data_IF_755823894273
#
_entry.id   IF_755823894273
#
_cell.length_a   1.000
_cell.length_b   1.000
_cell.length_c   1.000
_cell.angle_alpha   90.00
_cell.angle_beta   90.00
_cell.angle_gamma   90.00
#
_symmetry.space_group_name_H-M   'P 1'
#
loop_
_entity.id
_entity.type
_entity.pdbx_description
1 polymer ?
#
# COMPACT_ATOMS: atom_id res chain seq x y z
N UNK A 1 19.70 -12.07 -20.52
CA UNK A 1 19.07 -12.92 -19.79
C UNK A 1 19.29 -11.96 -18.42
N UNK A 2 18.50 -10.89 -18.10
CA UNK A 2 18.85 -10.39 -16.77
C UNK A 2 18.45 -11.07 -14.98
N UNK A 3 19.50 -11.72 -14.61
CA UNK A 3 19.09 -12.18 -13.29
C UNK A 3 18.10 -12.46 -12.68
N UNK A 4 16.95 -13.04 -12.51
CA UNK A 4 15.67 -13.35 -11.62
C UNK A 4 16.34 -13.06 -10.59
N UNK A 5 15.87 -12.16 -9.47
CA UNK A 5 16.54 -11.13 -8.54
C UNK A 5 16.33 -12.28 -7.68
N UNK A 6 17.10 -12.37 -6.51
CA UNK A 6 17.45 -13.65 -5.62
C UNK A 6 16.30 -12.99 -4.62
N UNK A 7 15.55 -14.05 -4.15
CA UNK A 7 14.91 -13.98 -2.97
C UNK A 7 15.18 -13.33 -1.92
N UNK A 8 14.58 -12.11 -0.82
CA UNK A 8 15.06 -11.55 0.20
C UNK A 8 15.41 -12.17 1.18
N UNK A 9 16.07 -11.94 1.98
CA UNK A 9 16.24 -12.62 2.88
C UNK A 9 15.00 -12.68 4.12
N UNK A 10 14.40 -11.11 4.05
CA UNK A 10 13.61 -10.68 4.53
C UNK A 10 12.84 -9.53 4.46
N UNK A 11 11.86 -9.52 3.80
CA UNK A 11 11.17 -8.26 3.45
C UNK A 11 9.82 -7.90 4.54
N UNK A 12 10.00 -6.22 4.41
CA UNK A 12 8.88 -5.75 4.65
C UNK A 12 8.47 -5.00 3.33
N UNK A 13 6.34 -5.17 4.13
CA UNK A 13 5.83 -4.79 2.97
C UNK A 13 4.86 -3.58 4.22
N UNK A 14 4.77 -2.25 3.45
CA UNK A 14 3.81 -0.96 3.79
C UNK A 14 2.45 -0.99 2.87
N UNK A 15 1.25 -1.07 4.00
CA UNK A 15 0.44 -0.79 2.63
C UNK A 15 -0.23 0.33 3.65
N UNK A 16 -1.08 0.41 2.78
CA UNK A 16 -2.24 1.98 3.68
C UNK A 16 -3.22 1.40 4.14
N UNK A 17 -4.16 0.28 3.65
CA UNK A 17 -5.10 -0.45 4.53
C UNK A 17 -5.22 -1.88 4.44
N UNK A 18 -5.89 -2.83 5.24
CA UNK A 18 -6.33 -3.58 5.27
C UNK A 18 -6.90 -4.73 4.30
N UNK A 19 -6.41 -5.22 3.19
CA UNK A 19 -6.87 -5.96 2.08
C UNK A 19 -6.27 -5.60 0.55
N UNK A 20 -4.88 -4.63 0.64
CA UNK A 20 -4.00 -4.58 -0.01
C UNK A 20 -3.25 -5.48 -0.73
N UNK A 21 -2.79 -6.50 0.49
CA UNK A 21 -2.09 -7.47 0.62
C UNK A 21 -2.63 -8.06 -0.45
N UNK A 22 -3.85 -8.44 -1.12
CA UNK A 22 -4.60 -9.74 -1.56
C UNK A 22 -3.90 -9.08 -3.31
N UNK A 23 -3.57 -7.96 -3.43
CA UNK A 23 -2.84 -7.86 -4.59
C UNK A 23 -1.76 -8.63 -5.04
N UNK A 24 -1.09 -8.98 -3.40
CA UNK A 24 0.53 -9.93 -3.91
C UNK A 24 0.27 -11.21 -3.32
N UNK A 25 -0.89 -11.74 -3.29
CA UNK A 25 -1.23 -13.19 -2.44
C UNK A 25 0.42 -14.27 -2.49
N UNK A 26 0.20 -14.15 -4.08
CA UNK A 26 1.41 -15.49 -4.06
C UNK A 26 2.83 -15.17 -3.75
N UNK A 27 2.81 -13.21 -4.04
CA UNK A 27 4.30 -13.09 -3.21
C UNK A 27 4.20 -13.05 -1.95
N UNK A 28 3.73 -12.64 -1.41
CA UNK A 28 3.04 -12.97 0.09
C UNK A 28 3.46 -14.32 0.45
N UNK A 29 2.77 -15.63 0.16
CA UNK A 29 2.82 -17.18 0.18
C UNK A 29 4.50 -17.35 0.18
N UNK A 30 4.97 -16.70 -0.82
CA UNK A 30 6.21 -17.13 -1.06
C UNK A 30 7.22 -16.48 -0.42
N UNK A 31 7.46 -15.08 0.07
CA UNK A 31 8.03 -14.30 0.42
C UNK A 31 8.13 -14.14 2.06
N UNK A 32 6.80 -14.32 2.48
CA UNK A 32 6.62 -14.58 4.65
C UNK A 32 7.21 -13.23 4.68
N UNK A 33 6.53 -12.06 4.10
CA UNK A 33 6.98 -10.86 4.87
C UNK A 33 6.66 -10.67 6.08
N UNK A 34 7.19 -9.37 6.32
CA UNK A 34 6.96 -8.49 7.71
C UNK A 34 5.75 -7.80 7.22
N UNK A 35 4.67 -7.01 7.66
CA UNK A 35 3.76 -6.34 7.32
C UNK A 35 3.28 -5.09 8.34
N UNK A 36 3.38 -4.00 7.92
CA UNK A 36 3.21 -3.10 8.20
C UNK A 36 1.72 -2.10 8.29
N UNK A 37 0.87 -1.54 8.73
CA UNK A 37 0.09 -1.23 7.93
C UNK A 37 -0.09 0.32 8.42
N UNK A 38 -1.07 0.93 7.28
CA UNK A 38 -0.98 2.17 8.05
C UNK A 38 -2.01 2.51 8.90
N UNK A 39 -3.20 2.47 8.29
CA UNK A 39 -4.27 3.14 8.87
C UNK A 39 -5.12 1.40 8.71
N UNK A 40 -6.14 1.52 10.12
CA UNK A 40 -7.12 0.04 10.20
C UNK A 40 -8.01 -0.26 9.23
N UNK A 41 -8.54 0.45 8.25
CA UNK A 41 -9.22 0.57 7.51
C UNK A 41 -10.61 1.13 7.52
N UNK A 42 -11.16 1.15 8.81
CA UNK A 42 -12.11 1.57 9.01
C UNK A 42 -13.09 2.56 8.34
N UNK A 43 -12.73 3.64 7.51
CA UNK A 43 -12.94 4.03 6.91
C UNK A 43 -14.52 4.96 7.14
N UNK A 44 -15.36 5.36 6.29
CA UNK A 44 -16.87 5.27 6.58
C UNK A 44 -17.79 4.47 7.51
N UNK A 45 -17.11 3.00 7.75
CA UNK A 45 -18.17 2.56 8.35
C UNK A 45 -17.95 2.45 9.93
N UNK A 46 -16.22 3.04 10.38
CA UNK A 46 -16.18 3.18 11.94
C UNK A 46 -15.46 1.30 12.40
N UNK A 47 -15.33 0.03 10.81
CA UNK A 47 -15.27 -0.93 10.98
C UNK A 47 -13.57 -1.45 11.32
N UNK A 48 -12.52 -1.47 11.84
CA UNK A 48 -11.53 -1.74 11.46
C UNK A 48 -11.42 -3.31 10.74
N UNK A 49 -10.40 -3.27 9.83
CA UNK A 49 -10.50 -4.74 9.09
C UNK A 49 -8.63 -5.44 9.17
N UNK A 50 -8.45 -5.37 10.35
CA UNK A 50 -7.23 -5.26 10.96
C UNK A 50 -7.35 -6.89 10.75
N UNK A 51 -8.32 -7.91 11.69
CA UNK A 51 -8.63 -9.19 12.02
C UNK A 51 -8.33 -9.88 10.29
N UNK A 52 -8.76 -9.70 9.57
CA UNK A 52 -9.28 -10.52 8.53
C UNK A 52 -7.94 -10.01 6.93
N UNK A 53 -6.94 -9.48 7.68
CA UNK A 53 -5.86 -8.95 6.93
C UNK A 53 -4.77 -9.82 7.92
N UNK A 54 -5.17 -10.19 9.42
CA UNK A 54 -3.99 -10.76 10.32
C UNK A 54 -4.44 -12.42 9.76
N UNK A 55 -6.05 -12.68 9.90
CA UNK A 55 -6.08 -14.17 9.58
C UNK A 55 -5.51 -14.51 7.82
N UNK A 56 -5.51 -13.62 6.97
CA UNK A 56 -5.34 -13.86 5.99
C UNK A 56 -3.91 -14.08 5.97
N UNK A 57 -2.93 -13.12 6.16
CA UNK A 57 -1.20 -12.68 6.43
C UNK A 57 -0.63 -13.73 7.07
N UNK A 58 -1.37 -14.36 8.34
CA UNK A 58 -0.95 -15.52 8.86
C UNK A 58 -0.92 -16.97 8.49
N UNK A 59 -2.15 -16.82 7.70
CA UNK A 59 -2.54 -18.05 6.47
C UNK A 59 -1.52 -18.36 5.54
N UNK A 60 -0.83 -17.47 5.04
CA UNK A 60 0.31 -17.36 4.10
C UNK A 60 1.71 -17.55 4.96
N UNK A 61 2.12 -17.16 6.20
CA UNK A 61 3.21 -17.26 6.77
C UNK A 61 3.69 -15.96 6.92
N UNK A 62 3.02 -14.60 6.56
CA UNK A 62 3.61 -13.38 7.09
C UNK A 62 3.15 -13.20 8.25
N UNK A 63 3.75 -11.83 8.67
CA UNK A 63 3.63 -11.46 10.59
C UNK A 63 3.33 -10.07 9.95
N UNK A 64 2.07 -9.77 11.04
CA UNK A 64 1.62 -8.38 10.88
C UNK A 64 2.94 -7.80 12.21
N UNK A 65 3.57 -6.97 12.18
CA UNK A 65 4.58 -5.89 12.99
C UNK A 65 3.57 -4.54 13.13
N UNK A 66 3.01 -4.10 12.43
CA UNK A 66 2.33 -2.94 12.69
C UNK A 66 0.87 -2.83 12.78
N UNK A 67 -0.53 -3.69 13.16
CA UNK A 67 -1.40 -3.58 12.94
C UNK A 67 -2.22 -2.34 12.78
N UNK A 68 -2.23 -1.12 11.67
CA UNK A 68 -2.99 -0.57 11.67
C UNK A 68 -2.38 0.88 12.68
N UNK A 69 -1.54 1.78 12.30
CA UNK A 69 -0.58 2.73 13.04
C UNK A 69 -1.94 3.55 13.08
N UNK A 70 -2.79 4.20 12.61
CA UNK A 70 -3.88 5.11 12.48
C UNK A 70 -5.26 4.50 12.48
N UNK A 71 -6.23 4.90 13.30
CA UNK A 71 -7.84 5.39 13.21
C UNK A 71 -7.61 6.26 11.41
N UNK A 72 -8.61 5.36 10.79
CA UNK A 72 -8.53 5.86 9.30
C UNK A 72 -9.01 7.33 9.05
N UNK A 73 -10.10 7.75 10.09
CA UNK A 73 -10.41 8.93 9.91
C UNK A 73 -9.67 10.14 10.86
N UNK A 74 -8.65 9.80 11.82
CA UNK A 74 -7.58 10.42 12.32
C UNK A 74 -6.79 10.98 11.30
N UNK A 75 -5.94 9.72 10.59
CA UNK A 75 -5.15 9.78 9.51
C UNK A 75 -4.98 10.97 8.34
N UNK A 76 -6.86 10.91 8.22
CA UNK A 76 -6.81 12.38 7.14
C UNK A 76 -6.63 13.62 8.04
N UNK A 77 -7.87 13.43 9.25
CA UNK A 77 -7.51 14.83 10.15
C UNK A 77 -5.98 15.48 10.35
N UNK A 78 -5.39 14.34 10.76
CA UNK A 78 -3.69 15.09 11.23
C UNK A 78 -2.97 15.88 9.62
N UNK A 79 -3.45 15.17 8.80
CA UNK A 79 -2.91 15.38 7.20
C UNK A 79 -3.30 16.97 7.27
N UNK A 80 -5.01 17.37 7.31
CA UNK A 80 -5.62 18.23 6.97
C UNK A 80 -5.39 19.51 8.00
N UNK A 81 -4.59 19.31 8.91
CA UNK A 81 -3.97 19.84 10.53
C UNK A 81 -2.48 20.10 10.10
N UNK A 82 -1.90 20.09 9.02
CA UNK A 82 -0.44 19.81 8.72
C UNK A 82 0.69 19.43 9.98
N UNK A 83 -0.14 18.26 10.41
CA UNK A 83 0.45 17.38 11.55
C UNK A 83 1.76 16.55 11.20
N UNK A 84 2.93 16.44 11.65
CA UNK A 84 3.88 15.84 10.60
C UNK A 84 4.35 14.80 11.85
N UNK A 85 4.30 15.54 13.20
CA UNK A 85 5.45 14.57 14.40
C UNK A 85 4.56 13.16 14.28
N UNK A 86 3.01 12.71 14.33
CA UNK A 86 2.76 11.26 14.30
C UNK A 86 3.16 10.18 13.28
N UNK A 87 3.46 11.05 12.21
CA UNK A 87 4.20 10.71 10.66
C UNK A 87 5.85 10.10 11.14
N UNK A 88 6.18 11.34 11.48
CA UNK A 88 7.80 10.90 11.85
C UNK A 88 7.95 9.85 12.59
N UNK A 89 7.07 9.58 13.47
CA UNK A 89 7.40 8.61 15.02
C UNK A 89 7.02 7.75 14.00
N UNK A 90 5.94 7.16 13.28
CA UNK A 90 5.63 5.81 12.09
C UNK A 90 7.03 5.73 11.19
N UNK A 91 7.39 6.69 10.76
CA UNK A 91 9.11 6.10 10.41
C UNK A 91 9.91 5.92 10.59
N UNK A 92 10.31 6.78 11.96
CA UNK A 92 11.05 5.70 12.85
C UNK A 92 10.76 4.03 13.38
N UNK A 93 9.86 4.54 13.66
CA UNK A 93 9.24 2.74 13.80
C UNK A 93 9.37 1.89 12.54
N UNK A 94 9.28 2.17 11.47
CA UNK A 94 9.71 1.48 10.23
C UNK A 94 11.35 1.34 9.80
N UNK A 95 12.12 2.49 10.47
CA UNK A 95 13.10 2.74 10.35
C UNK A 95 13.87 1.37 11.51
N UNK A 96 13.44 1.24 12.67
CA UNK A 96 13.75 0.57 14.00
C UNK A 96 13.58 -1.06 13.24
N UNK A 97 12.16 -1.32 12.99
CA UNK A 97 12.21 -2.96 12.81
C UNK A 97 13.30 -2.53 10.87
N UNK A 98 13.08 -2.01 10.26
CA UNK A 98 14.28 -2.29 9.09
C UNK A 98 15.54 -2.64 9.81
N UNK A 99 16.09 -2.22 10.53
CA UNK A 99 17.04 -2.46 11.37
C UNK A 99 17.25 -3.43 12.06
N UNK A 100 16.36 -3.52 13.21
CA UNK A 100 16.28 -4.87 13.87
C UNK A 100 16.26 -6.13 12.80
N UNK A 101 15.09 -6.18 12.38
CA UNK A 101 14.78 -7.75 11.21
C UNK A 101 15.52 -7.54 10.22
N UNK A 102 16.84 -7.08 10.13
CA UNK A 102 17.47 -7.12 9.30
C UNK A 102 17.21 -7.17 7.23
N UNK A 103 16.05 -6.07 6.78
CA UNK A 103 15.12 -6.25 5.83
C UNK A 103 15.49 -5.97 5.02
N UNK A 104 15.92 -6.85 3.56
CA UNK A 104 16.32 -6.00 2.82
C UNK A 104 16.11 -5.57 1.63
N UNK A 105 14.45 -5.52 1.68
CA UNK A 105 13.98 -5.43 1.00
C UNK A 105 12.38 -4.95 1.14
N UNK A 106 12.14 -3.30 0.77
CA UNK A 106 10.80 -2.59 1.27
C UNK A 106 9.86 -2.61 0.18
N UNK A 107 8.55 -2.79 0.40
CA UNK A 107 7.89 -2.91 -0.37
C UNK A 107 6.63 -2.02 -0.13
N UNK A 108 6.04 -0.87 -1.03
CA UNK A 108 5.18 0.08 -0.92
C UNK A 108 3.66 -0.12 -1.85
N UNK A 109 2.94 0.57 -1.22
CA UNK A 109 1.67 1.19 -2.10
C UNK A 109 2.60 1.73 -3.13
N UNK A 110 2.04 2.06 -4.41
CA UNK A 110 2.49 3.08 -5.44
C UNK A 110 1.36 4.23 -5.17
N UNK A 111 2.54 5.63 -5.90
CA UNK A 111 1.43 6.85 -5.96
C UNK A 111 0.63 6.22 -7.33
N UNK A 112 -0.50 6.34 -6.92
CA UNK A 112 -1.88 6.37 -8.05
C UNK A 112 -2.45 7.58 -8.55
N UNK A 113 -2.29 8.23 -7.30
CA UNK A 113 -3.60 9.83 -7.38
C UNK A 113 -4.93 9.14 -6.92
N UNK A 114 -5.19 8.02 -6.85
CA UNK A 114 -6.91 7.07 -6.36
C UNK A 114 -6.75 7.71 -4.68
N UNK A 115 -6.12 7.80 -4.22
CA UNK A 115 -5.78 7.86 -2.32
C UNK A 115 -5.37 8.21 -1.60
N UNK A 116 -5.42 9.32 -0.87
CA UNK A 116 -4.11 9.94 -0.41
C UNK A 116 -3.58 8.63 0.78
N UNK A 117 -3.91 7.74 1.25
CA UNK A 117 -3.37 7.11 2.32
C UNK A 117 -2.08 6.36 1.44
N UNK A 118 -2.87 5.82 0.04
CA UNK A 118 -1.83 5.16 -0.88
C UNK A 118 -0.55 5.69 -1.18
N UNK A 119 -1.07 7.11 -1.65
CA UNK A 119 -0.18 7.79 -1.72
C UNK A 119 1.02 8.01 -1.06
N UNK A 120 0.60 8.21 0.34
CA UNK A 120 1.80 8.47 1.36
C UNK A 120 2.20 7.53 1.83
N UNK A 121 2.21 5.89 1.14
CA UNK A 121 3.05 5.29 1.68
C UNK A 121 4.56 5.42 0.75
N UNK A 122 4.41 6.35 -0.10
CA UNK A 122 6.02 5.82 -0.39
C UNK A 122 6.98 7.08 -0.09
N UNK A 123 6.51 8.29 0.47
CA UNK A 123 7.23 9.52 1.31
C UNK A 123 7.43 8.74 2.26
N UNK A 124 6.55 8.34 3.26
CA UNK A 124 6.54 7.81 4.23
C UNK A 124 8.41 6.33 4.49
N UNK A 125 7.81 5.25 3.48
CA UNK A 125 8.86 4.24 3.19
C UNK A 125 10.18 4.89 2.88
N UNK A 126 10.27 5.66 2.06
CA UNK A 126 11.60 6.59 1.65
C UNK A 126 12.40 7.17 3.15
N UNK A 127 11.08 7.87 3.48
CA UNK A 127 11.56 8.44 5.57
C UNK A 127 12.29 7.45 6.12
N UNK A 128 11.56 6.26 6.25
CA UNK A 128 11.53 5.23 6.58
C UNK A 128 13.44 4.64 6.73
N UNK A 129 13.45 4.63 5.56
CA UNK A 129 14.67 4.30 4.56
C UNK A 129 16.35 5.22 4.97
N UNK A 130 16.27 6.17 4.89
CA UNK A 130 17.05 7.62 5.18
C UNK A 130 17.05 7.92 6.69
N UNK A 131 15.99 7.12 7.45
CA UNK A 131 16.44 7.17 9.05
C UNK A 131 16.61 5.35 9.43
N UNK A 132 17.02 4.70 8.63
CA UNK A 132 17.10 3.61 9.20
C UNK A 132 18.84 3.73 9.20
N UNK A 133 19.47 3.36 10.04
CA UNK A 133 21.18 2.98 10.34
C UNK A 133 21.96 1.94 9.57
N UNK A 134 21.62 1.07 8.97
CA UNK A 134 21.93 0.33 8.08
C UNK A 134 21.08 0.32 6.61
N UNK A 135 20.35 0.62 6.66
CA UNK A 135 19.70 0.56 4.71
C UNK A 135 20.22 1.15 3.83
N UNK A 136 20.96 1.97 3.79
CA UNK A 136 22.02 2.35 2.77
C UNK A 136 22.90 1.42 2.74
N UNK A 137 24.35 1.47 3.80
CA UNK A 137 24.85 0.40 3.74
C UNK A 137 24.68 -1.08 3.27
N UNK A 138 23.60 -1.46 3.89
CA UNK A 138 23.17 -3.02 3.17
C UNK A 138 22.66 -3.13 1.82
N UNK A 139 22.43 -1.76 1.21
CA UNK A 139 21.67 -1.50 -0.25
C UNK A 139 20.46 -1.87 0.29
N UNK A 140 19.44 -1.90 0.61
CA UNK A 140 17.98 -2.26 1.10
C UNK A 140 17.04 -1.60 -0.05
N UNK A 141 16.87 -2.55 -1.25
CA UNK A 141 15.61 -2.49 -1.86
C UNK A 141 14.73 -1.81 -1.27
N UNK A 142 13.62 -0.74 -2.60
CA UNK A 142 12.82 -0.42 -2.34
C UNK A 142 12.03 -0.76 -3.65
N UNK A 143 10.56 -1.08 -3.64
CA UNK A 143 9.96 -1.61 -4.23
C UNK A 143 8.37 -0.26 -3.85
N UNK A 144 7.62 -1.34 -5.35
CA UNK A 144 6.50 -0.38 -4.98
C UNK A 144 5.17 -1.47 -5.81
N UNK A 145 4.16 -1.69 -5.80
CA UNK A 145 3.21 -2.31 -6.65
C UNK A 145 1.87 -1.69 -6.74
N UNK A 146 1.42 -1.63 -8.04
CA UNK A 146 -0.26 -0.95 -8.51
C UNK A 146 -1.67 -1.67 -7.32
N UNK A 147 -1.87 -0.68 -6.90
CA UNK A 147 -3.28 -1.27 -5.50
C UNK A 147 -4.43 -0.89 -6.45
N UNK A 148 -4.71 0.18 -7.08
CA UNK A 148 -6.28 0.03 -7.99
C UNK A 148 -5.73 0.05 -9.62
N UNK A 149 -4.84 0.45 -10.03
CA UNK A 149 -5.03 0.39 -11.45
C UNK A 149 -4.93 -1.34 -12.55
N UNK A 150 -4.93 -0.93 -13.16
CA UNK A 150 -4.54 -2.40 -14.09
C UNK A 150 -3.23 -2.98 -13.30
N UNK A 151 -3.12 -4.57 -13.01
CA UNK A 151 -2.32 -5.36 -12.93
C UNK A 151 -1.10 -5.16 -13.76
N UNK A 152 0.59 -4.90 -13.44
CA UNK A 152 1.31 -5.07 -14.34
C UNK A 152 1.77 -6.29 -14.76
N UNK A 153 1.99 -6.68 -16.00
CA UNK A 153 2.23 -8.47 -16.67
C UNK A 153 3.81 -8.32 -16.47
N UNK A 154 4.28 -9.44 -15.89
CA UNK A 154 6.12 -10.25 -15.93
C UNK A 154 6.85 -9.67 -17.47
N UNK A 155 6.30 -8.90 -18.11
CA UNK A 155 6.75 -9.02 -19.41
C UNK A 155 7.25 -7.16 -19.42
N UNK A 156 6.87 -6.47 -18.67
CA UNK A 156 7.04 -4.94 -18.34
C UNK A 156 8.29 -5.15 -18.38
N UNK A 157 9.18 -3.98 -19.27
CA UNK A 157 10.06 -3.48 -18.82
C UNK A 157 10.76 -2.88 -17.41
N UNK A 158 9.71 -2.30 -16.35
CA UNK A 158 9.96 -1.89 -15.23
C UNK A 158 10.14 -3.07 -14.53
N UNK A 159 9.43 -4.48 -14.40
CA UNK A 159 9.58 -5.63 -13.93
C UNK A 159 10.79 -5.73 -12.75
N UNK A 160 10.38 -6.18 -11.40
CA UNK A 160 11.70 -6.08 -10.88
C UNK A 160 11.65 -7.55 -10.34
N UNK A 161 10.50 -7.77 -9.75
CA UNK A 161 9.76 -9.08 -8.90
C UNK A 161 8.47 -9.78 -10.09
N UNK A 162 8.80 -10.09 -10.55
CA UNK A 162 7.43 -10.42 -11.62
C UNK A 162 6.91 -12.05 -11.14
N UNK A 163 6.30 -12.65 -10.83
CA UNK A 163 5.51 -13.39 -10.26
C UNK A 163 4.42 -13.34 -11.02
N UNK A 164 3.85 -14.91 -12.08
CA UNK A 164 2.76 -15.28 -12.53
C UNK A 164 2.86 -16.72 -11.75
N UNK A 165 1.19 -16.63 -11.53
CA UNK A 165 0.93 -17.48 -10.47
C UNK A 165 0.33 -18.38 -11.35
N UNK A 166 0.41 -19.52 -10.79
CA UNK A 166 -0.37 -21.24 -11.48
C UNK A 166 -1.88 -21.59 -11.13
N UNK A 167 -2.81 -21.72 -11.75
CA UNK A 167 -3.92 -22.09 -11.79
C UNK A 167 -4.66 -22.09 -10.04
N UNK A 168 -4.03 -23.08 -9.41
CA UNK A 168 -4.44 -23.85 -8.46
C UNK A 168 -4.07 -22.07 -7.33
N UNK A 169 -3.07 -21.32 -7.45
CA UNK A 169 -3.02 -20.41 -6.39
C UNK A 169 -3.63 -19.02 -7.11
N UNK A 170 -3.70 -18.64 -8.28
CA UNK A 170 -4.55 -17.89 -8.76
C UNK A 170 -5.94 -18.22 -8.34
N UNK A 171 -6.62 -19.02 -8.68
CA UNK A 171 -8.00 -19.58 -8.00
C UNK A 171 -8.04 -19.19 -6.63
N UNK A 172 -6.98 -19.39 -6.04
CA UNK A 172 -6.69 -19.21 -4.47
C UNK A 172 -7.13 -17.44 -3.90
N UNK A 173 -6.58 -17.08 -5.10
CA UNK A 173 -6.62 -15.58 -4.56
C UNK A 173 -7.63 -15.23 -5.10
N UNK A 174 -8.21 -15.31 -6.51
CA UNK A 174 -10.16 -14.94 -6.82
C UNK A 174 -10.59 -15.19 -5.59
N UNK A 175 -10.61 -16.56 -4.97
CA UNK A 175 -11.12 -16.76 -3.76
C UNK A 175 -11.45 -16.15 -2.74
N UNK A 176 -10.51 -15.85 -2.20
CA UNK A 176 -9.78 -15.20 -0.69
C UNK A 176 -10.20 -13.47 -1.37
N UNK A 177 -10.05 -13.36 -2.17
CA UNK A 177 -10.13 -11.90 -2.63
C UNK A 177 -11.96 -11.03 -2.91
N UNK A 178 -12.89 -12.51 -3.09
CA UNK A 178 -14.20 -12.29 -2.99
C UNK A 178 -14.47 -12.21 -1.36
N UNK A 179 -13.85 -13.28 -0.91
CA UNK A 179 -14.49 -13.34 0.94
C UNK A 179 -14.02 -12.81 1.78
N UNK A 180 -12.49 -11.94 1.27
CA UNK A 180 -12.52 -10.73 1.95
C UNK A 180 -13.41 -9.68 1.52
N UNK A 181 -14.01 -9.25 0.71
CA UNK A 181 -14.88 -7.88 0.12
C UNK A 181 -15.89 -8.49 1.14
N UNK A 182 -16.55 -9.96 0.91
CA UNK A 182 -17.93 -10.11 1.40
C UNK A 182 -17.95 -9.95 2.68
N UNK A 183 -16.98 -10.10 3.45
CA UNK A 183 -16.67 -10.08 5.00
C UNK A 183 -16.39 -8.52 5.60
N UNK A 184 -16.02 -7.63 4.30
CA UNK A 184 -15.26 -6.47 4.76
C UNK A 184 -16.75 -5.18 4.25
N UNK A 185 -17.75 -5.89 3.53
CA UNK A 185 -19.25 -4.93 4.00
C UNK A 185 -18.84 -4.34 2.42
N UNK A 186 -20.16 -3.52 1.63
CA UNK A 186 -20.54 -3.38 0.42
C UNK A 186 -19.63 -3.00 -0.22
N UNK A 187 -19.04 -1.88 0.30
CA UNK A 187 -18.14 -1.04 -0.25
C UNK A 187 -17.09 -1.67 -1.07
N UNK A 188 -16.13 -2.44 -0.23
CA UNK A 188 -14.78 -3.22 -0.70
C UNK A 188 -15.41 -4.39 -1.72
N UNK A 189 -16.70 -4.65 -1.40
CA UNK A 189 -17.14 -6.13 -2.47
C UNK A 189 -17.41 -5.39 -3.86
N UNK A 190 -18.33 -3.87 -3.79
CA UNK A 190 -18.30 -2.87 -5.20
C UNK A 190 -16.98 -2.69 -5.91
N UNK A 191 -16.08 -2.24 -4.73
CA UNK A 191 -14.28 -2.10 -5.39
C UNK A 191 -13.80 -3.44 -6.48
N UNK A 192 -13.51 -4.24 -5.60
CA UNK A 192 -13.26 -5.98 -5.64
C UNK A 192 -13.88 -6.54 -7.12
N UNK A 193 -15.49 -6.40 -7.44
CA UNK A 193 -16.00 -6.31 -8.44
C UNK A 193 -15.87 -5.31 -9.69
N UNK A 194 -15.85 -4.21 -9.39
CA UNK A 194 -15.57 -3.06 -9.87
C UNK A 194 -13.65 -3.37 -10.45
N UNK A 195 -12.91 -3.73 -10.18
CA UNK A 195 -11.34 -3.58 -10.88
C UNK A 195 -11.94 -5.14 -11.78
N UNK A 196 -12.47 -6.34 -10.68
CA UNK A 196 -12.75 -7.79 -11.95
C UNK A 196 -13.45 -7.41 -13.39
N UNK A 197 -14.44 -6.64 -13.24
CA UNK A 197 -15.00 -6.64 -14.28
C UNK A 197 -14.07 -5.12 -14.98
N UNK A 198 -13.90 -4.41 -14.88
CA UNK A 198 -12.66 -3.68 -15.72
C UNK A 198 -11.57 -4.32 -16.03
N UNK A 199 -11.05 -4.85 -15.74
CA UNK A 199 -9.84 -5.55 -15.90
C UNK A 199 -9.11 -7.10 -16.36
N UNK A 200 -10.51 -7.71 -16.08
CA UNK A 200 -10.97 -8.71 -16.42
C UNK A 200 -9.93 -9.46 -15.14
N UNK A 201 -10.32 -10.80 -14.20
CA UNK A 201 -9.59 -11.82 -13.12
C UNK A 201 -8.36 -11.98 -13.52
N UNK A 202 -8.16 -12.92 -14.93
CA UNK A 202 -6.92 -13.05 -15.44
C UNK A 202 -6.04 -11.85 -15.73
N UNK A 203 -6.33 -10.72 -15.21
CA UNK A 203 -4.96 -9.85 -15.03
C UNK A 203 -4.60 -9.79 -14.17
N UNK A 204 -5.30 -10.99 -12.87
CA UNK A 204 -4.47 -10.54 -11.58
C UNK A 204 -3.86 -11.80 -10.92
N UNK A 205 -3.75 -12.63 -12.18
CA UNK A 205 -2.60 -13.47 -12.29
C UNK A 205 -1.27 -13.13 -11.70
N UNK A 206 -0.96 -11.65 -12.70
CA UNK A 206 0.40 -11.31 -12.75
C UNK A 206 0.29 -10.70 -10.92
N UNK A 207 1.30 -10.59 -10.58
CA UNK A 207 1.76 -9.74 -9.65
C UNK A 207 3.73 -9.38 -10.22
N UNK A 208 3.25 -7.89 -9.85
CA UNK A 208 4.54 -7.57 -10.31
C UNK A 208 5.14 -6.11 -9.37
N UNK A 209 6.13 -6.54 -9.07
CA UNK A 209 6.98 -5.32 -8.05
C UNK A 209 7.81 -4.26 -8.92
N UNK A 210 7.94 -3.10 -8.76
CA UNK A 210 9.04 -2.03 -9.69
C UNK A 210 9.36 -1.37 -8.83
N UNK A 211 10.61 -0.56 -8.97
CA UNK A 211 11.42 0.40 -8.42
C UNK A 211 10.52 1.60 -7.80
N UNK A 212 10.31 1.75 -6.75
CA UNK A 212 9.55 2.54 -6.32
C UNK A 212 9.81 4.01 -6.61
N UNK A 213 8.50 4.42 -6.92
CA UNK A 213 9.18 6.02 -7.43
C UNK A 213 8.48 5.94 -8.63
N UNK A 214 8.53 5.09 -9.88
CA UNK A 214 8.49 4.63 -11.03
C UNK A 214 6.56 5.07 -11.43
N UNK A 215 5.87 4.78 -10.54
CA UNK A 215 4.33 5.29 -11.17
C UNK A 215 4.09 6.83 -10.30
N UNK A 216 3.45 6.86 -11.35
CA UNK A 216 3.09 8.59 -11.61
C UNK A 216 1.41 8.75 -10.90
N UNK A 217 1.08 9.87 -10.26
CA UNK A 217 -0.46 9.25 -9.93
C UNK A 217 -1.19 10.06 -11.58
N UNK A 218 -2.22 9.45 -11.79
CA UNK A 218 -3.30 10.00 -12.56
C UNK A 218 -3.80 11.06 -11.98
N UNK A 219 -4.03 12.17 -13.07
CA UNK A 219 -4.15 13.37 -13.12
C UNK A 219 -5.53 13.13 -13.79
N UNK A 220 -6.85 14.13 -13.43
CA UNK A 220 -8.18 14.55 -14.12
C UNK A 220 -7.87 15.94 -13.62
N UNK A 221 -7.83 16.51 -14.90
CA UNK A 221 -8.13 18.08 -14.85
C UNK A 221 -7.24 18.68 -14.25
N UNK A 222 -5.86 17.99 -13.87
CA UNK A 222 -5.02 18.72 -13.31
C UNK A 222 -5.05 18.15 -11.91
N UNK A 223 -6.29 17.49 -11.23
CA UNK A 223 -6.50 16.81 -9.54
C UNK A 223 -6.13 15.30 -9.82
N UNK A 224 -5.62 14.78 -8.28
CA UNK A 224 -5.80 13.83 -7.75
C UNK A 224 -7.21 12.96 -7.78
N UNK A 225 -7.68 12.04 -8.48
CA UNK A 225 -9.11 11.34 -8.36
C UNK A 225 -9.66 11.76 -6.45
N UNK A 226 -8.56 11.58 -5.60
CA UNK A 226 -9.11 11.76 -4.15
C UNK A 226 -9.64 13.00 -3.86
N UNK A 227 -9.28 14.23 -5.18
CA UNK A 227 -9.87 15.41 -4.74
C UNK A 227 -11.09 15.38 -5.02
N UNK A 228 -10.96 15.14 -6.13
CA UNK A 228 -12.46 15.20 -7.21
C UNK A 228 -13.30 14.45 -6.39
N UNK A 229 -13.36 13.26 -5.64
CA UNK A 229 -13.91 12.39 -4.93
C UNK A 229 -14.32 13.45 -3.58
N UNK A 230 -13.29 14.29 -3.12
CA UNK A 230 -13.10 14.93 -1.87
C UNK A 230 -14.63 16.32 -2.21
N UNK A 231 -14.64 16.75 -3.16
CA UNK A 231 -15.50 17.97 -4.00
C UNK A 231 -17.07 17.10 -3.89
N UNK A 232 -17.11 15.75 -4.53
CA UNK A 232 -18.19 15.61 -4.61
C UNK A 232 -18.44 15.06 -3.00
N UNK A 233 -18.21 14.43 -2.11
CA UNK A 233 -18.11 14.14 -0.94
C UNK A 233 -18.98 15.08 -0.02
N UNK A 234 -17.99 16.99 0.21
CA UNK A 234 -18.69 18.14 0.42
C UNK A 234 -19.92 18.51 -0.45
N UNK A 235 -20.08 18.52 -1.55
CA UNK A 235 -21.41 18.88 -2.15
C UNK A 235 -22.37 17.89 -1.17
N UNK A 236 -22.27 16.94 -1.28
CA UNK A 236 -23.17 15.68 -0.87
C UNK A 236 -23.61 16.02 0.71
N UNK A 237 -22.67 17.17 1.30
CA UNK A 237 -22.82 17.19 3.04
C UNK A 237 -22.18 16.12 3.92
N UNK A 238 -21.42 15.11 2.86
CA UNK A 238 -20.64 14.12 4.09
C UNK A 238 -19.45 14.41 4.12
N UNK A 239 -19.24 14.93 3.78
CA UNK A 239 -17.37 15.73 4.36
C UNK A 239 -17.46 17.37 4.80
N UNK A 240 -16.27 17.77 5.73
CA UNK A 240 -16.42 19.09 6.24
C UNK A 240 -15.69 19.64 4.97
N UNK A 241 -14.73 19.41 4.91
CA UNK A 241 -13.49 19.87 3.79
C UNK A 241 -12.85 18.72 2.62
N UNK A 242 -12.30 19.63 1.59
CA UNK A 242 -11.23 18.72 0.59
C UNK A 242 -10.02 18.28 1.50
N UNK A 243 -9.80 16.89 1.53
CA UNK A 243 -8.07 16.84 1.20
C UNK A 243 -7.37 17.34 -0.20
N UNK A 244 -6.20 18.48 0.00
CA UNK A 244 -5.66 18.65 -1.16
C UNK A 244 -4.55 18.13 -1.89
N UNK A 245 -3.68 17.84 -2.39
CA UNK A 245 -2.66 17.30 -2.52
C UNK A 245 -1.22 18.19 -1.86
N UNK A 246 -1.31 19.74 -3.25
CA UNK A 246 -0.64 20.75 -2.92
C UNK A 246 -0.72 21.18 -1.63
N UNK A 247 -1.98 21.40 -0.75
CA UNK A 247 -2.21 22.62 -0.13
C UNK A 247 -1.97 21.54 1.53
N UNK A 248 -2.26 20.16 1.82
CA UNK A 248 -2.34 19.64 2.71
C UNK A 248 -1.60 18.04 2.73
N UNK A 249 -1.37 16.96 1.41
CA UNK A 249 -0.68 16.18 1.87
C UNK A 249 1.01 16.06 1.54
N UNK A 250 1.35 16.58 0.08
CA UNK A 250 2.28 17.63 -0.12
C UNK A 250 3.50 18.02 1.06
N UNK A 251 2.92 19.00 1.59
CA UNK A 251 3.78 19.39 2.69
C UNK A 251 4.10 19.12 4.02
N UNK A 252 2.98 17.83 4.40
CA UNK A 252 3.30 16.66 5.33
C UNK A 252 4.38 15.83 4.57
N UNK A 253 4.57 15.48 3.81
CA UNK A 253 5.59 14.75 2.57
C UNK A 253 7.04 15.39 2.76
N UNK A 254 6.80 16.44 2.35
CA UNK A 254 7.80 17.20 2.20
C UNK A 254 8.72 17.48 3.82
N UNK A 255 7.78 17.79 4.84
CA UNK A 255 8.27 18.03 6.04
C UNK A 255 9.05 15.94 6.54
N UNK A 256 8.41 15.27 6.56
CA UNK A 256 9.29 14.25 5.97
C UNK A 256 10.15 13.62 5.84
N UNK A 257 10.68 14.22 4.43
CA UNK A 257 12.19 14.31 3.50
C UNK A 257 13.27 15.29 4.51
N UNK A 258 12.31 15.98 4.67
CA UNK A 258 13.46 17.16 5.35
C UNK A 258 14.05 16.79 6.92
N UNK A 259 13.24 15.99 7.23
CA UNK A 259 13.91 15.13 8.84
C UNK A 259 14.90 13.64 8.26
N UNK A 260 14.62 13.14 7.79
CA UNK A 260 15.29 11.84 7.10
C UNK A 260 16.59 11.56 6.00
#
# INVERSE_FOLDING_TARGET
>A
MESVEEQPHQALLVIAHPGHELRLYGWLRKVRPLIAILTDGSGSTGISRIDLSRDLCESLGGEIVVPGRFVEPDFYSLILRGETAPFLAFAQELAHIIDERSVDVVVCDSVEGYHPAHDFCLPLTRAALALSASASSRGVRHLEYRVVGQPRTVNDADARWPVELDDATFSEKIRRSRRYAEASGSVLAQEVAYMFDTYGEDAFRHEVLQRAGSEQPRLYDGMRYFEMRGEEQVRAGRYRSVLRYTEHLQPVEAALCARS
#
